data_IF_157856866995
#
_entry.id   IF_157856866995
#
_cell.length_a   1.000
_cell.length_b   1.000
_cell.length_c   1.000
_cell.angle_alpha   90.00
_cell.angle_beta   90.00
_cell.angle_gamma   90.00
#
_symmetry.space_group_name_H-M   'P 1'
#
loop_
_entity.id
_entity.type
_entity.pdbx_description
1 polymer ?
#
# COMPACT_ATOMS: atom_id res chain seq x y z
N UNK A 1 -10.56 4.12 -15.34
CA UNK A 1 -10.16 5.15 -14.80
C UNK A 1 -8.93 4.66 -14.36
N UNK A 2 -7.59 6.02 -14.26
CA UNK A 2 -6.37 5.79 -14.09
C UNK A 2 -6.38 5.08 -12.55
N UNK A 3 -5.32 4.38 -11.85
CA UNK A 3 -5.23 4.41 -10.76
C UNK A 3 -4.71 5.64 -10.27
N UNK A 4 -5.04 6.72 -9.48
CA UNK A 4 -4.55 7.81 -9.26
C UNK A 4 -4.16 7.53 -7.86
N UNK A 5 -2.98 7.15 -7.55
CA UNK A 5 -2.69 7.41 -6.30
C UNK A 5 -1.89 8.68 -5.55
N UNK A 6 -1.74 9.43 -5.00
CA UNK A 6 -0.64 10.23 -4.36
C UNK A 6 -0.10 10.52 -2.92
N UNK A 7 0.95 10.43 -2.79
CA UNK A 7 1.54 10.99 -1.60
C UNK A 7 1.98 11.92 -1.46
N UNK A 8 2.08 12.62 -0.27
CA UNK A 8 1.86 13.81 0.04
C UNK A 8 2.49 14.57 1.45
N UNK A 9 2.94 15.57 1.99
CA UNK A 9 2.93 15.91 3.18
C UNK A 9 1.54 16.86 3.47
N UNK A 10 1.04 16.75 4.21
CA UNK A 10 -0.03 17.83 4.96
C UNK A 10 -0.10 18.22 6.08
N UNK A 11 0.51 18.92 6.84
CA UNK A 11 -0.17 19.78 8.32
C UNK A 11 0.82 18.61 9.51
N UNK A 12 2.09 18.08 9.53
CA UNK A 12 2.40 17.23 9.50
C UNK A 12 2.70 15.49 9.60
N UNK A 13 1.29 15.19 8.64
CA UNK A 13 0.95 14.03 8.18
C UNK A 13 1.83 13.60 6.77
N UNK A 14 2.12 12.12 6.87
CA UNK A 14 2.24 12.05 5.15
C UNK A 14 0.96 11.53 5.16
N UNK A 15 0.38 11.71 3.91
CA UNK A 15 -0.78 11.04 3.42
C UNK A 15 -0.71 10.71 2.44
N UNK A 16 -1.43 9.73 1.79
CA UNK A 16 -1.96 8.89 0.99
C UNK A 16 -3.16 8.65 0.15
N UNK A 17 -3.81 9.37 -0.93
CA UNK A 17 -4.85 9.37 -1.18
C UNK A 17 -4.51 8.31 -2.22
N UNK A 18 -5.78 7.69 -2.81
CA UNK A 18 -6.37 6.78 -4.02
C UNK A 18 -7.64 7.28 -4.67
N UNK A 19 -7.65 7.87 -4.97
CA UNK A 19 -8.51 9.38 -5.81
C UNK A 19 -9.29 8.58 -6.74
N UNK A 20 -9.13 6.78 -6.88
CA UNK A 20 -10.00 6.29 -7.62
C UNK A 20 -11.02 5.89 -6.62
N UNK A 21 -10.86 5.52 -5.62
CA UNK A 21 -12.15 5.24 -4.02
C UNK A 21 -12.40 6.35 -3.31
N UNK A 22 -11.51 7.58 -3.83
CA UNK A 22 -12.31 8.40 -2.89
C UNK A 22 -11.89 8.35 -1.62
N UNK A 23 -10.58 7.88 -1.11
CA UNK A 23 -10.25 7.34 0.02
C UNK A 23 -8.90 7.68 0.18
N UNK A 24 -8.65 8.17 1.93
CA UNK A 24 -7.32 8.68 1.92
C UNK A 24 -7.21 8.13 3.38
N UNK A 25 -5.60 8.00 3.49
CA UNK A 25 -4.73 7.44 5.12
C UNK A 25 -4.20 8.60 5.10
N UNK A 26 -3.47 8.22 6.25
CA UNK A 26 -2.76 9.43 6.93
C UNK A 26 -1.77 8.97 8.45
N UNK A 27 -0.66 8.97 8.54
CA UNK A 27 0.05 9.20 9.11
C UNK A 27 1.41 10.08 9.95
N UNK A 28 1.02 10.05 11.48
CA UNK A 28 2.10 11.28 11.76
C UNK A 28 3.31 10.37 12.49
N UNK A 29 4.68 11.35 13.25
CA UNK A 29 5.57 10.35 13.78
C UNK A 29 4.71 9.79 15.20
N UNK A 30 3.76 9.88 15.48
CA UNK A 30 3.30 8.92 16.90
C UNK A 30 2.94 7.12 15.74
N UNK A 31 2.74 7.32 14.78
CA UNK A 31 2.14 5.77 14.28
C UNK A 31 3.16 5.31 13.95
N UNK A 32 4.69 5.58 14.06
CA UNK A 32 5.55 5.50 13.44
C UNK A 32 6.31 4.21 14.52
N UNK A 33 6.36 3.16 14.24
CA UNK A 33 6.90 2.07 14.39
C UNK A 33 5.15 1.04 14.99
N UNK A 34 3.79 1.51 14.83
CA UNK A 34 3.23 1.15 15.33
C UNK A 34 2.36 0.85 14.13
N UNK A 35 2.05 1.73 13.61
CA UNK A 35 0.82 1.74 12.26
C UNK A 35 1.27 2.38 10.77
N UNK A 36 1.01 1.59 9.80
CA UNK A 36 1.46 2.21 8.34
C UNK A 36 0.49 1.97 7.14
N UNK A 37 0.28 2.56 6.12
CA UNK A 37 -0.65 2.26 5.15
C UNK A 37 0.48 2.27 3.66
N UNK A 38 -0.15 1.57 2.89
CA UNK A 38 0.66 1.47 1.55
C UNK A 38 -0.49 0.78 0.57
N UNK A 39 0.33 0.65 -0.65
CA UNK A 39 -0.62 0.47 -1.73
C UNK A 39 0.22 -0.57 -2.37
N UNK A 40 -0.13 -1.86 -2.92
CA UNK A 40 0.17 -3.00 -3.74
C UNK A 40 -0.74 -3.25 -4.94
N UNK A 41 0.08 -2.84 -6.15
CA UNK A 41 -0.49 -3.25 -7.65
C UNK A 41 0.33 -3.96 -8.74
N UNK A 42 -0.31 -4.20 -9.79
CA UNK A 42 0.81 -4.31 -10.75
C UNK A 42 -0.11 -3.72 -11.73
N UNK A 43 0.70 -3.72 -12.86
CA UNK A 43 0.44 -3.14 -14.49
C UNK A 43 1.43 -3.49 -15.35
N UNK A 44 1.07 -3.45 -16.63
CA UNK A 44 1.71 -3.50 -17.95
C UNK A 44 2.53 -2.94 -18.32
N UNK A 45 3.81 -2.94 -18.45
CA UNK A 45 4.25 -1.75 -19.17
C UNK A 45 5.01 -1.79 -20.86
N UNK A 46 5.14 -0.56 -21.48
CA UNK A 46 5.52 -0.55 -22.63
C UNK A 46 5.82 -1.93 -23.71
N UNK A 47 6.88 -2.97 -22.96
CA UNK A 47 7.35 -3.74 -23.16
C UNK A 47 6.77 -5.17 -22.59
N UNK A 48 5.30 -5.07 -22.69
CA UNK A 48 4.76 -5.68 -22.10
C UNK A 48 5.07 -7.09 -21.29
N UNK A 49 6.11 -6.40 -20.16
CA UNK A 49 6.25 -7.23 -18.51
C UNK A 49 5.22 -6.80 -17.71
N UNK A 50 5.13 -7.46 -16.97
CA UNK A 50 3.95 -7.24 -15.79
C UNK A 50 5.15 -6.52 -14.50
N UNK A 51 4.43 -5.84 -14.25
CA UNK A 51 5.68 -4.78 -13.15
C UNK A 51 4.42 -5.04 -11.58
N UNK A 52 5.19 -5.49 -10.37
CA UNK A 52 4.49 -5.36 -9.51
C UNK A 52 5.07 -4.12 -8.66
N UNK A 53 4.12 -2.98 -8.07
CA UNK A 53 4.54 -1.60 -7.58
C UNK A 53 4.14 -2.09 -6.22
N UNK A 54 4.86 -1.78 -5.18
CA UNK A 54 4.68 -1.31 -3.66
C UNK A 54 5.00 0.19 -3.50
N UNK A 55 4.14 0.32 -2.93
CA UNK A 55 4.68 1.94 -1.93
C UNK A 55 3.89 2.48 -0.61
N UNK A 56 4.52 2.73 0.89
CA UNK A 56 4.08 2.95 1.59
C UNK A 56 3.87 4.49 1.53
N UNK A 57 3.30 4.84 2.83
CA UNK A 57 3.48 6.29 3.78
C UNK A 57 5.18 6.05 4.35
N UNK A 58 5.54 5.19 5.39
CA UNK A 58 7.29 5.38 5.40
C UNK A 58 7.54 3.99 5.23
N UNK A 59 9.01 3.51 5.43
CA UNK A 59 9.68 2.36 5.77
C UNK A 59 8.99 1.13 6.00
N UNK A 60 7.86 1.34 6.74
CA UNK A 60 7.14 0.20 7.37
C UNK A 60 5.96 -0.17 6.36
N UNK A 61 5.38 0.86 5.51
CA UNK A 61 3.84 0.32 5.01
C UNK A 61 4.95 -0.34 3.65
N UNK A 62 5.78 0.21 3.11
CA UNK A 62 6.85 -0.54 1.99
C UNK A 62 7.02 -1.81 2.42
N UNK A 63 7.32 -1.97 3.06
CA UNK A 63 8.28 -3.68 3.56
C UNK A 63 6.38 -4.27 3.83
N UNK A 64 5.47 -4.02 4.53
CA UNK A 64 4.01 -4.40 4.94
C UNK A 64 3.44 -4.91 3.20
N UNK A 65 3.73 -4.03 2.44
CA UNK A 65 3.37 -3.85 1.16
C UNK A 65 4.26 -5.16 -0.30
N UNK A 66 5.55 -5.39 0.33
CA UNK A 66 6.42 -5.72 -0.49
C UNK A 66 6.11 -7.55 0.10
N UNK A 67 5.91 -8.05 1.83
CA UNK A 67 5.53 -9.05 2.30
C UNK A 67 3.81 -9.42 1.83
N UNK A 68 3.04 -8.56 1.72
CA UNK A 68 2.39 -9.01 1.29
C UNK A 68 2.06 -9.39 -0.29
N UNK A 69 2.42 -8.88 -0.92
CA UNK A 69 3.04 -9.43 -2.56
C UNK A 69 3.75 -10.22 -2.47
N UNK A 70 4.56 -10.73 -1.90
CA UNK A 70 5.09 -11.89 -2.33
C UNK A 70 3.95 -13.44 -1.75
N UNK A 71 3.16 -13.07 -1.41
CA UNK A 71 1.74 -14.20 -0.64
C UNK A 71 0.77 -14.11 -1.71
N UNK A 72 0.34 -13.10 -2.81
CA UNK A 72 -0.67 -12.28 -2.97
C UNK A 72 -0.34 -11.81 -4.59
N UNK A 73 0.95 -12.01 -5.20
CA UNK A 73 0.88 -11.67 -6.45
C UNK A 73 -0.42 -12.18 -7.28
N UNK A 74 -0.61 -13.33 -6.89
CA UNK A 74 -1.44 -13.83 -8.54
C UNK A 74 -2.48 -13.00 -8.29
N UNK A 75 -3.22 -12.18 -7.09
CA UNK A 75 -4.42 -11.72 -6.85
C UNK A 75 -4.56 -10.69 -7.64
N UNK A 76 -3.20 -9.73 -7.81
CA UNK A 76 -3.08 -8.31 -8.63
C UNK A 76 -2.75 -8.40 -10.12
N UNK A 77 -3.24 -9.60 -10.51
CA UNK A 77 -3.36 -9.47 -12.13
C UNK A 77 -4.70 -9.30 -12.85
N UNK A 78 -6.02 -9.28 -12.06
CA UNK A 78 -7.14 -8.55 -12.57
C UNK A 78 -7.21 -7.60 -12.70
N UNK A 79 -6.90 -6.24 -12.37
CA UNK A 79 -6.39 -4.93 -12.81
C UNK A 79 -7.22 -4.15 -11.66
N UNK A 80 -6.63 -4.85 -10.41
CA UNK A 80 -7.25 -4.35 -9.12
C UNK A 80 -5.80 -3.98 -7.91
N UNK A 81 -5.43 -3.27 -7.75
CA UNK A 81 -4.69 -2.73 -6.57
C UNK A 81 -4.76 -2.66 -5.30
N UNK A 82 -4.32 -3.07 -4.30
CA UNK A 82 -4.52 -3.15 -3.02
C UNK A 82 -4.27 -2.38 -1.94
N UNK A 83 -4.90 -1.66 -1.07
CA UNK A 83 -4.31 -0.61 0.00
C UNK A 83 -4.40 -1.54 1.35
N UNK A 84 -2.69 -1.55 1.43
CA UNK A 84 -2.07 -2.40 2.64
C UNK A 84 -2.17 -1.60 3.65
N UNK A 85 -2.96 -2.08 5.22
CA UNK A 85 -2.58 -1.36 6.37
C UNK A 85 -1.43 -2.39 7.37
N UNK A 86 -0.59 -1.79 7.93
CA UNK A 86 0.16 -3.30 8.97
C UNK A 86 0.16 -2.13 10.38
N UNK A 87 -0.61 -3.08 11.03
CA UNK A 87 -0.25 -2.29 12.48
C UNK A 87 0.42 -3.51 13.35
N UNK A 88 1.44 -2.70 14.16
CA UNK A 88 2.26 -3.39 15.76
C UNK A 88 1.29 -3.87 16.29
N UNK A 89 1.28 -4.50 16.36
CA UNK A 89 -0.11 -5.48 17.53
C UNK A 89 0.83 -6.10 18.93
N UNK A 90 1.64 -6.64 18.82
CA UNK A 90 2.79 -7.53 19.97
C UNK A 90 3.91 -6.56 20.28
N UNK A 91 4.16 -5.29 19.96
CA UNK A 91 4.81 -3.52 19.84
C UNK A 91 6.13 -4.17 19.99
N UNK A 92 6.83 -5.29 19.24
CA UNK A 92 7.99 -5.42 18.78
C UNK A 92 9.03 -4.77 17.54
N UNK A 93 8.00 -3.37 17.20
CA UNK A 93 8.27 -2.67 16.14
C UNK A 93 8.87 -3.65 14.88
N UNK A 94 8.46 -4.83 14.26
CA UNK A 94 8.54 -5.30 13.15
C UNK A 94 7.69 -5.50 12.44
N UNK A 95 7.90 -5.48 11.17
CA UNK A 95 6.96 -5.82 10.03
C UNK A 95 6.16 -7.18 9.83
N UNK A 96 5.30 -8.20 10.17
CA UNK A 96 4.84 -9.19 9.86
C UNK A 96 4.19 -9.55 8.97
N UNK A 97 3.99 -10.49 8.63
CA UNK A 97 3.09 -10.94 7.27
C UNK A 97 1.46 -11.37 8.36
N UNK A 98 1.17 -11.73 9.46
CA UNK A 98 0.48 -11.81 10.44
C UNK A 98 -0.52 -10.64 11.03
N UNK A 99 0.09 -9.19 11.18
CA UNK A 99 -0.09 -8.05 10.48
C UNK A 99 -0.88 -7.34 9.81
N UNK A 100 -0.67 -7.81 8.73
CA UNK A 100 -0.82 -7.13 7.54
C UNK A 100 -2.20 -7.27 7.14
N UNK A 101 -2.60 -6.46 6.42
CA UNK A 101 -4.13 -7.08 5.94
C UNK A 101 -4.52 -5.60 4.72
N UNK A 102 -5.19 -6.17 3.45
CA UNK A 102 -6.02 -5.46 2.51
C UNK A 102 -7.01 -5.48 3.65
N UNK A 103 -7.29 -3.76 3.23
CA UNK A 103 -7.81 -2.86 3.94
C UNK A 103 -9.34 -2.09 2.83
N UNK A 104 -8.66 -1.98 1.62
CA UNK A 104 -9.10 -1.16 0.67
C UNK A 104 -9.05 -2.16 -0.76
N UNK A 105 -9.51 -2.49 -2.06
CA UNK A 105 -9.37 -2.68 -3.60
C UNK A 105 -9.73 -0.96 -4.51
N UNK A 106 -8.64 -1.33 -5.23
CA UNK A 106 -9.13 0.36 -6.07
C UNK A 106 -8.66 -0.01 -7.84
N UNK A 107 -9.49 0.72 -9.05
CA UNK A 107 -9.07 -0.11 -10.01
C UNK A 107 -7.99 0.13 -10.09
N UNK A 108 -7.11 -0.40 -11.27
CA UNK A 108 -6.05 -0.35 -12.06
C UNK A 108 -6.03 -0.79 -13.22
N UNK A 109 -5.51 0.06 -14.41
CA UNK A 109 -5.54 -0.23 -15.52
C UNK A 109 -4.82 -1.63 -15.79
N UNK A 110 -5.16 -2.78 -17.02
CA UNK A 110 -5.05 -3.53 -17.33
C UNK A 110 -3.97 -4.13 -17.90
#
# INVERSE_FOLDING_TARGET
>A
SRARVFFYREGGYLVMRVASIDQTWRVNGSDWGVRDYAVAFSYVDEASNRVYAAMGLTRYGTRAAALWLDSHCGWLTGGYGSVIEWRDYDGDGEVELSEVRQVARFPVPG
#
